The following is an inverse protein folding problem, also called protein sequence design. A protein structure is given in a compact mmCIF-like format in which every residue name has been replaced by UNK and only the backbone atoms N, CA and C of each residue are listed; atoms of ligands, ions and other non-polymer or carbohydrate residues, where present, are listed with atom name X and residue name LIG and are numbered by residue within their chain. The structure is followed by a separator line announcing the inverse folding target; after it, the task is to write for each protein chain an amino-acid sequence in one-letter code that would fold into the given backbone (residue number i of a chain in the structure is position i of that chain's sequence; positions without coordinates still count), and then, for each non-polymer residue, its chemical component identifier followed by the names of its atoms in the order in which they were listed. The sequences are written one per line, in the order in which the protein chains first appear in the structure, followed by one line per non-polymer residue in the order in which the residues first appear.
data_IF_877447064169
#
_entry.id   IF_877447064169
#
_cell.length_a   1.000
_cell.length_b   1.000
_cell.length_c   1.000
_cell.angle_alpha   90.00
_cell.angle_beta   90.00
_cell.angle_gamma   90.00
#
_symmetry.space_group_name_H-M   'P 1'
#
loop_
_entity.id
_entity.type
_entity.pdbx_description
1 polymer ?
#
# COMPACT_ATOMS: atom_id res chain seq x y z
N UNK A 1 5.78 -48.55 7.66
CA UNK A 1 5.09 -49.38 9.22
C UNK A 1 5.23 -48.14 9.96
N UNK A 2 4.52 -46.68 10.11
CA UNK A 2 3.72 -47.03 11.25
C UNK A 2 4.17 -46.75 12.69
N UNK A 3 3.59 -45.53 13.42
CA UNK A 3 3.20 -44.88 13.99
C UNK A 3 3.54 -44.69 15.40
N UNK A 4 3.17 -43.40 16.23
CA UNK A 4 2.00 -42.93 16.31
C UNK A 4 2.75 -41.72 17.38
N UNK A 5 1.77 -40.33 17.12
CA UNK A 5 1.33 -39.53 18.13
C UNK A 5 1.40 -39.48 19.56
N UNK A 6 1.66 -38.74 20.35
CA UNK A 6 0.92 -38.14 21.67
C UNK A 6 1.20 -36.53 22.17
N UNK A 7 0.38 -35.95 22.03
CA UNK A 7 0.15 -34.74 22.80
C UNK A 7 -0.09 -34.72 24.18
N UNK A 8 1.09 -33.76 24.73
CA UNK A 8 0.92 -33.84 26.19
C UNK A 8 0.99 -32.04 26.79
N UNK A 9 -0.20 -31.41 26.87
CA UNK A 9 -0.71 -29.94 27.20
C UNK A 9 -0.50 -29.78 29.19
N UNK A 10 -0.18 -28.59 29.54
CA UNK A 10 0.00 -28.67 30.94
C UNK A 10 -0.19 -27.41 30.95
N UNK A 11 -1.31 -27.14 31.06
CA UNK A 11 -1.59 -25.71 32.22
C UNK A 11 -0.71 -25.10 33.27
N UNK A 12 -0.17 -23.97 33.14
CA UNK A 12 0.38 -23.65 34.48
C UNK A 12 -0.54 -22.08 34.66
N UNK A 13 -1.21 -22.30 35.93
CA UNK A 13 -1.92 -20.91 36.28
C UNK A 13 -0.85 -20.42 37.56
N UNK A 14 -0.87 -19.07 37.77
CA UNK A 14 -0.73 -18.08 38.99
C UNK A 14 -1.67 -18.12 39.70
N UNK A 15 -1.54 -18.36 41.03
CA UNK A 15 -2.62 -18.15 41.93
C UNK A 15 -2.19 -16.62 42.76
N UNK A 16 -3.40 -15.81 43.38
CA UNK A 16 -2.77 -14.23 43.54
C UNK A 16 -2.42 -14.39 44.48
N UNK A 17 -1.78 -13.51 45.12
CA UNK A 17 -1.82 -12.99 46.59
C UNK A 17 -2.15 -11.08 46.58
N UNK A 18 -3.40 -11.09 47.64
CA UNK A 18 -3.79 -10.12 47.79
C UNK A 18 -2.67 -9.76 48.96
N UNK A 19 -2.90 -8.01 48.63
CA UNK A 19 -2.16 -7.14 50.57
C UNK A 19 -2.70 -5.84 50.41
N UNK A 20 -3.77 -6.26 50.88
CA UNK A 20 -4.66 -4.69 51.70
C UNK A 20 -3.42 -4.23 52.49
N UNK A 21 -3.47 -3.10 52.63
CA UNK A 21 -3.74 -1.97 54.37
C UNK A 21 -3.08 -1.05 54.04
N UNK A 22 -4.10 0.02 54.56
CA UNK A 22 -3.67 1.36 55.90
C UNK A 22 -3.68 2.97 54.98
N UNK A 23 -4.66 3.46 54.47
CA UNK A 23 -5.06 4.42 55.70
C UNK A 23 -5.46 4.03 56.89
N UNK A 24 -6.28 5.24 57.52
CA UNK A 24 -6.19 6.61 57.60
C UNK A 24 -5.80 8.10 58.35
N UNK A 25 -6.03 8.98 57.71
CA UNK A 25 -6.32 10.00 59.30
C UNK A 25 -6.49 11.50 58.21
N UNK A 26 -7.71 11.77 58.02
CA UNK A 26 -8.12 13.26 58.77
C UNK A 26 -7.93 14.57 57.64
N UNK A 27 -8.96 15.22 57.30
CA UNK A 27 -8.87 16.30 57.38
C UNK A 27 -9.18 17.22 58.61
N UNK A 28 -9.45 18.71 58.38
CA UNK A 28 -10.93 19.57 59.08
C UNK A 28 -11.07 20.55 58.04
N UNK A 29 -12.06 20.87 57.71
CA UNK A 29 -12.74 22.24 57.12
C UNK A 29 -13.27 22.51 55.64
N UNK A 30 -14.77 22.51 55.80
CA UNK A 30 -15.98 22.58 56.51
C UNK A 30 -16.57 23.89 56.22
N UNK A 31 -17.29 23.88 55.05
CA UNK A 31 -18.83 24.59 55.21
C UNK A 31 -19.45 23.80 53.97
N UNK A 32 -21.03 23.89 54.70
CA UNK A 32 -22.33 22.89 54.40
C UNK A 32 -22.79 24.02 54.15
N UNK A 33 -23.87 23.66 52.55
CA UNK A 33 -25.44 23.80 52.74
C UNK A 33 -25.53 22.93 51.52
N UNK A 34 -26.74 22.44 52.26
CA UNK A 34 -27.44 21.46 51.42
C UNK A 34 -29.17 21.69 51.33
N UNK A 35 -30.43 21.24 50.79
CA UNK A 35 -30.31 20.44 49.60
C UNK A 35 -31.81 20.71 48.70
N UNK A 36 -32.06 19.92 47.69
CA UNK A 36 -33.30 19.82 46.86
C UNK A 36 -32.94 19.12 45.49
N UNK A 37 -33.65 17.47 46.04
CA UNK A 37 -34.21 16.27 45.71
C UNK A 37 -34.14 16.19 44.14
N UNK A 38 -34.01 15.35 43.81
CA UNK A 38 -34.72 13.81 42.93
C UNK A 38 -35.19 14.30 41.92
N UNK A 39 -34.86 13.75 40.39
CA UNK A 39 -35.40 13.08 39.89
C UNK A 39 -34.43 11.84 38.59
N UNK A 40 -34.98 11.12 38.41
CA UNK A 40 -34.15 10.45 36.97
C UNK A 40 -34.48 10.04 35.82
N UNK A 41 -33.61 9.51 34.57
CA UNK A 41 -34.06 9.94 33.46
C UNK A 41 -34.61 9.23 33.06
N UNK A 42 -35.18 9.92 31.63
CA UNK A 42 -35.89 8.90 30.55
C UNK A 42 -35.73 8.34 29.79
N UNK A 43 -35.48 6.94 29.67
CA UNK A 43 -35.34 6.06 28.60
C UNK A 43 -37.01 5.62 28.21
N UNK A 44 -36.33 4.75 26.96
CA UNK A 44 -36.94 5.10 25.57
C UNK A 44 -38.60 4.84 25.52
N UNK A 45 -39.03 5.54 24.27
CA UNK A 45 -40.17 4.89 23.63
C UNK A 45 -40.31 4.16 22.68
N UNK A 46 -40.40 2.90 22.99
CA UNK A 46 -40.19 2.22 21.22
C UNK A 46 -42.54 2.01 21.66
N UNK A 47 -42.91 1.98 20.13
CA UNK A 47 -43.93 1.48 20.01
C UNK A 47 -44.02 1.25 18.20
N UNK A 48 -43.99 0.23 17.47
CA UNK A 48 -43.87 -0.52 16.22
C UNK A 48 -45.00 0.21 15.11
N UNK A 49 -44.33 0.87 14.17
CA UNK A 49 -45.19 1.05 12.63
C UNK A 49 -44.79 0.12 11.85
N UNK A 50 -45.57 -0.74 10.87
CA UNK A 50 -45.82 -1.40 10.04
C UNK A 50 -47.10 -0.83 9.07
N UNK A 51 -47.05 -1.33 7.84
CA UNK A 51 -46.54 -0.64 6.80
C UNK A 51 -47.63 -0.54 5.61
N UNK A 52 -47.23 0.94 4.95
CA UNK A 52 -48.07 1.57 4.20
C UNK A 52 -47.57 0.56 2.56
N UNK A 53 -48.47 0.33 1.82
CA UNK A 53 -48.42 -0.36 0.81
C UNK A 53 -47.78 0.04 -0.52
N UNK A 54 -47.00 -0.16 -1.09
CA UNK A 54 -46.58 0.75 -2.75
C UNK A 54 -48.01 0.80 -3.82
N UNK A 55 -48.26 1.91 -3.74
CA UNK A 55 -49.04 2.24 -4.96
C UNK A 55 -48.27 2.06 -6.43
N UNK A 56 -48.68 1.09 -7.29
CA UNK A 56 -48.00 1.20 -8.86
C UNK A 56 -48.34 2.05 -9.65
N UNK A 57 -47.54 3.07 -10.22
CA UNK A 57 -47.36 3.23 -11.19
C UNK A 57 -47.87 3.07 -12.82
N UNK A 58 -49.05 3.76 -13.63
CA UNK A 58 -48.88 2.76 -14.90
C UNK A 58 -47.59 2.52 -15.67
N UNK A 59 -47.82 2.26 -16.71
CA UNK A 59 -46.41 1.95 -17.76
C UNK A 59 -47.07 3.47 -18.61
N UNK A 60 -46.22 4.14 -19.38
CA UNK A 60 -46.07 5.10 -20.39
C UNK A 60 -45.52 3.77 -21.77
N UNK A 61 -46.56 4.81 -22.68
CA UNK A 61 -46.95 3.76 -23.79
C UNK A 61 -45.78 3.21 -24.70
N UNK A 62 -45.72 2.56 -25.48
CA UNK A 62 -45.59 1.79 -26.76
C UNK A 62 -44.78 2.60 -27.65
N UNK A 63 -43.95 3.50 -28.30
CA UNK A 63 -44.32 3.83 -29.81
C UNK A 63 -43.01 3.31 -30.71
N UNK A 64 -43.17 2.32 -31.08
CA UNK A 64 -42.55 1.64 -32.30
C UNK A 64 -41.98 3.30 -33.84
N UNK A 65 -41.21 3.50 -33.91
CA UNK A 65 -40.73 2.32 -35.18
C UNK A 65 -39.30 1.66 -35.89
N UNK A 66 -39.37 1.42 -36.80
CA UNK A 66 -38.43 1.41 -37.81
C UNK A 66 -37.48 0.63 -37.86
N UNK A 67 -37.02 -0.36 -38.24
CA UNK A 67 -35.89 -1.54 -39.08
C UNK A 67 -34.97 -0.41 -40.12
N UNK A 68 -33.44 -0.81 -39.83
CA UNK A 68 -32.93 -1.00 -41.33
C UNK A 68 -32.40 -2.35 -41.62
N UNK A 69 -32.59 -3.15 -42.75
CA UNK A 69 -31.36 -3.28 -43.66
C UNK A 69 -30.71 -4.46 -43.33
N UNK A 70 -30.30 -5.38 -44.29
CA UNK A 70 -29.53 -6.42 -44.22
C UNK A 70 -28.11 -6.06 -44.76
N UNK A 71 -27.39 -6.90 -44.83
CA UNK A 71 -25.75 -6.57 -46.14
C UNK A 71 -26.05 -7.76 -46.64
N UNK A 72 -26.01 -7.96 -48.13
CA UNK A 72 -26.06 -8.53 -49.07
C UNK A 72 -24.67 -9.44 -49.25
N UNK A 73 -24.50 -10.67 -49.39
CA UNK A 73 -23.40 -11.25 -49.98
C UNK A 73 -22.73 -10.65 -51.11
N UNK A 74 -21.15 -11.02 -51.63
CA UNK A 74 -20.84 -10.96 -52.27
C UNK A 74 -20.40 -12.33 -52.73
N UNK A 75 -20.86 -13.13 -53.83
CA UNK A 75 -20.63 -14.21 -54.43
C UNK A 75 -18.49 -14.29 -55.34
N UNK A 76 -18.58 -15.33 -55.09
CA UNK A 76 -16.87 -15.61 -55.56
C UNK A 76 -16.98 -15.49 -57.38
N UNK A 77 -15.34 -15.70 -57.76
CA UNK A 77 -15.90 -16.95 -58.40
C UNK A 77 -14.21 -18.34 -58.02
N UNK A 78 -14.26 -18.89 -57.57
CA UNK A 78 -13.87 -20.33 -58.50
C UNK A 78 -12.17 -21.19 -58.52
N UNK A 79 -12.22 -22.25 -57.93
CA UNK A 79 -11.11 -23.13 -58.61
C UNK A 79 -9.56 -23.12 -58.04
N UNK A 80 -9.21 -24.90 -57.74
CA UNK A 80 -9.86 -25.72 -57.66
C UNK A 80 -8.55 -27.08 -56.97
N UNK A 81 -9.16 -27.75 -55.81
CA UNK A 81 -8.79 -29.08 -55.54
C UNK A 81 -7.32 -29.11 -54.89
N UNK A 82 -7.20 -30.29 -54.32
CA UNK A 82 -6.29 -31.08 -53.30
C UNK A 82 -5.22 -31.57 -53.11
N UNK A 83 -4.35 -31.67 -52.59
CA UNK A 83 -2.96 -32.35 -52.27
C UNK A 83 -1.99 -32.53 -51.29
N UNK A 84 -1.64 -33.81 -50.32
CA UNK A 84 -1.13 -33.96 -49.31
C UNK A 84 0.48 -33.90 -49.94
N UNK A 85 1.45 -33.50 -49.69
CA UNK A 85 2.65 -33.88 -49.07
C UNK A 85 3.37 -33.57 -48.21
N UNK A 86 3.82 -34.33 -46.88
CA UNK A 86 5.11 -34.12 -45.93
C UNK A 86 5.96 -33.89 -46.50
N UNK A 87 6.80 -33.01 -46.26
CA UNK A 87 7.96 -32.65 -46.22
C UNK A 87 8.57 -31.88 -44.82
N UNK A 88 9.93 -32.48 -44.34
CA UNK A 88 9.90 -31.73 -43.37
C UNK A 88 11.13 -30.36 -43.40
N UNK A 89 10.68 -29.02 -42.78
CA UNK A 89 11.55 -28.10 -42.10
C UNK A 89 11.79 -27.81 -41.09
N UNK A 90 13.11 -28.26 -40.72
CA UNK A 90 13.20 -28.10 -38.72
C UNK A 90 13.03 -26.85 -38.89
N UNK A 91 11.82 -26.41 -37.59
CA UNK A 91 11.71 -25.38 -36.58
C UNK A 91 13.15 -24.37 -36.73
N UNK A 92 12.72 -22.86 -37.09
CA UNK A 92 14.10 -21.75 -36.69
C UNK A 92 14.65 -22.39 -35.41
N UNK A 93 15.57 -22.10 -35.22
CA UNK A 93 16.05 -21.93 -33.44
C UNK A 93 15.05 -20.62 -33.36
N UNK A 94 14.49 -21.29 -31.82
CA UNK A 94 13.87 -20.32 -30.59
C UNK A 94 15.27 -19.45 -30.33
N UNK A 95 15.33 -18.48 -31.04
CA UNK A 95 15.78 -17.23 -30.38
C UNK A 95 15.08 -16.82 -29.50
N UNK A 96 15.46 -16.96 -28.26
CA UNK A 96 15.13 -16.42 -26.75
C UNK A 96 15.85 -15.36 -26.47
N UNK A 97 14.97 -14.16 -27.47
CA UNK A 97 15.14 -12.84 -27.25
C UNK A 97 13.94 -11.67 -27.91
N UNK A 98 13.18 -11.41 -26.99
CA UNK A 98 12.54 -10.35 -27.01
C UNK A 98 11.05 -10.47 -26.16
N UNK A 99 11.45 -9.84 -24.72
CA UNK A 99 10.58 -10.04 -24.11
C UNK A 99 9.93 -8.56 -24.80
N UNK A 100 8.99 -8.28 -25.49
CA UNK A 100 8.51 -7.01 -25.92
C UNK A 100 8.35 -5.86 -25.20
N UNK A 101 9.10 -4.80 -24.71
CA UNK A 101 8.76 -3.58 -23.47
C UNK A 101 7.63 -2.82 -24.27
N UNK A 102 6.59 -3.28 -23.42
CA UNK A 102 5.47 -2.08 -23.97
C UNK A 102 5.15 -1.03 -23.12
N UNK A 103 4.53 -0.30 -24.40
CA UNK A 103 4.35 1.32 -23.75
C UNK A 103 3.60 1.50 -22.70
N UNK A 104 3.39 2.68 -21.75
CA UNK A 104 3.03 3.05 -20.80
C UNK A 104 1.39 2.66 -21.03
N UNK A 105 0.52 2.51 -19.94
CA UNK A 105 -0.70 2.31 -20.43
C UNK A 105 -1.53 3.83 -20.54
N UNK A 106 -2.43 4.38 -21.43
CA UNK A 106 -3.27 5.88 -21.42
C UNK A 106 -3.36 6.56 -20.15
N UNK A 107 -3.42 5.29 -18.89
CA UNK A 107 -3.78 6.37 -17.75
C UNK A 107 -2.26 6.29 -17.01
N UNK A 108 -1.47 6.11 -17.16
CA UNK A 108 0.26 6.28 -16.43
C UNK A 108 0.87 7.27 -17.46
N UNK A 109 0.15 7.31 -18.67
CA UNK A 109 0.75 8.55 -19.59
C UNK A 109 0.10 10.00 -19.25
N UNK A 110 -1.19 9.69 -19.13
CA UNK A 110 -1.81 10.99 -18.59
C UNK A 110 -1.36 11.30 -16.95
N UNK A 111 -1.06 10.66 -16.39
CA UNK A 111 -0.51 10.99 -14.91
C UNK A 111 0.70 11.52 -15.41
N UNK A 112 1.65 10.68 -16.03
CA UNK A 112 3.21 11.81 -16.35
C UNK A 112 2.58 13.11 -16.59
N UNK A 113 2.02 13.34 -17.94
CA UNK A 113 1.81 14.66 -18.23
C UNK A 113 1.07 15.52 -17.22
N UNK A 114 0.19 15.18 -16.21
CA UNK A 114 -0.44 15.82 -15.47
C UNK A 114 0.58 16.37 -14.36
N UNK A 115 1.97 15.30 -14.07
CA UNK A 115 3.32 15.79 -12.70
C UNK A 115 3.78 16.32 -13.62
N UNK A 116 4.19 16.17 -14.82
CA UNK A 116 5.51 17.26 -15.54
C UNK A 116 4.59 18.19 -15.63
N UNK A 117 3.55 18.96 -16.41
CA UNK A 117 2.73 19.69 -15.86
C UNK A 117 2.70 20.84 -15.07
N UNK A 118 2.28 20.13 -14.22
CA UNK A 118 1.92 20.69 -12.20
C UNK A 118 3.75 21.06 -12.25
N UNK A 119 5.09 20.15 -11.74
CA UNK A 119 6.37 20.78 -11.90
C UNK A 119 6.27 22.09 -12.63
N UNK A 120 6.46 21.93 -13.62
CA UNK A 120 6.21 22.96 -14.87
C UNK A 120 6.17 24.54 -14.49
N UNK A 121 4.94 24.21 -13.72
CA UNK A 121 3.95 25.53 -13.64
C UNK A 121 4.76 25.91 -11.61
N UNK A 122 4.93 24.95 -11.05
CA UNK A 122 5.54 25.25 -10.16
C UNK A 122 6.65 25.53 -9.73
N UNK A 123 7.66 25.28 -10.92
CA UNK A 123 8.78 25.70 -10.97
C UNK A 123 9.36 26.83 -11.23
N UNK A 124 8.11 27.81 -11.63
CA UNK A 124 8.42 29.37 -12.20
C UNK A 124 8.16 30.24 -10.46
N UNK A 125 7.36 29.38 -9.80
CA UNK A 125 7.07 30.27 -7.99
C UNK A 125 8.11 29.97 -7.36
N UNK A 126 8.52 28.44 -7.32
CA UNK A 126 10.00 28.15 -6.32
C UNK A 126 11.06 28.96 -6.37
N UNK A 127 11.25 29.07 -4.51
CA UNK A 127 12.49 30.18 -4.60
C UNK A 127 13.54 29.02 -5.32
N UNK A 128 14.54 30.26 -5.41
CA UNK A 128 15.93 29.66 -6.02
C UNK A 128 16.40 28.56 -5.85
N UNK A 129 16.97 28.17 -4.63
CA UNK A 129 17.74 27.24 -3.85
C UNK A 129 16.73 25.71 -4.31
N UNK A 130 15.33 25.64 -4.73
CA UNK A 130 14.43 24.63 -4.62
C UNK A 130 14.58 24.47 -6.80
N UNK A 131 14.55 25.28 -7.28
CA UNK A 131 14.71 24.98 -8.69
C UNK A 131 15.02 24.13 -9.32
N UNK A 132 16.75 23.56 -9.00
CA UNK A 132 17.48 22.26 -9.28
C UNK A 132 16.54 21.13 -8.99
N UNK A 133 16.08 21.42 -7.50
CA UNK A 133 15.64 20.11 -7.00
C UNK A 133 14.08 19.63 -8.23
N UNK A 134 13.53 20.89 -8.30
CA UNK A 134 11.92 20.39 -9.13
C UNK A 134 12.93 20.31 -10.69
N UNK A 135 13.53 20.85 -11.07
CA UNK A 135 14.44 20.21 -12.78
C UNK A 135 14.50 18.85 -12.35
N UNK A 136 15.34 18.11 -11.37
CA UNK A 136 15.83 16.82 -11.14
C UNK A 136 14.61 16.27 -11.25
N UNK A 137 13.26 16.38 -10.46
CA UNK A 137 11.72 15.96 -10.65
C UNK A 137 10.72 15.80 -11.76
N UNK A 138 11.06 16.99 -12.61
CA UNK A 138 10.75 16.65 -14.01
C UNK A 138 11.63 15.54 -14.39
N UNK A 139 12.85 15.70 -14.45
CA UNK A 139 13.63 14.80 -15.30
C UNK A 139 13.30 13.16 -14.86
N UNK A 140 13.22 12.85 -13.47
CA UNK A 140 12.80 11.25 -12.66
C UNK A 140 11.73 11.35 -13.87
N UNK A 141 10.64 12.16 -13.78
CA UNK A 141 8.90 12.20 -13.98
C UNK A 141 9.18 11.46 -15.59
N UNK A 142 10.19 12.01 -16.25
CA UNK A 142 10.59 12.06 -17.91
C UNK A 142 11.43 10.98 -18.18
N UNK A 143 12.37 10.16 -16.90
CA UNK A 143 12.62 8.78 -17.17
C UNK A 143 12.13 7.23 -16.83
N UNK A 144 11.05 7.61 -16.47
CA UNK A 144 9.94 6.45 -16.02
C UNK A 144 8.97 6.70 -17.18
N UNK A 145 9.13 7.37 -18.00
CA UNK A 145 8.20 6.91 -19.25
C UNK A 145 8.83 5.23 -20.44
N UNK A 146 10.28 5.49 -19.90
CA UNK A 146 10.79 4.29 -20.35
C UNK A 146 10.43 3.11 -20.22
N UNK A 147 10.15 2.64 -21.60
CA UNK A 147 8.88 0.98 -21.16
C UNK A 147 9.72 -0.03 -20.54
N UNK A 148 10.95 0.25 -20.28
CA UNK A 148 12.08 -0.61 -19.40
C UNK A 148 11.56 -0.46 -17.75
N UNK A 149 11.15 0.86 -17.09
CA UNK A 149 10.22 0.78 -16.18
C UNK A 149 9.07 0.17 -15.71
N UNK A 150 9.02 -0.66 -14.63
CA UNK A 150 7.83 -1.07 -13.89
C UNK A 150 6.33 -0.14 -13.86
N UNK A 151 5.24 -0.73 -14.30
CA UNK A 151 4.17 0.23 -13.91
C UNK A 151 3.78 -0.01 -12.73
N UNK A 152 4.78 -0.29 -11.99
CA UNK A 152 4.36 -0.09 -10.32
C UNK A 152 5.48 0.68 -9.82
N UNK A 153 6.89 0.86 -10.46
CA UNK A 153 7.66 2.09 -10.34
C UNK A 153 7.13 3.21 -10.97
N UNK A 154 6.35 3.33 -12.27
CA UNK A 154 6.10 4.42 -12.99
C UNK A 154 4.92 4.95 -12.00
N UNK A 155 3.72 4.52 -11.39
CA UNK A 155 3.17 4.58 -10.10
C UNK A 155 3.42 5.25 -9.02
N UNK A 156 4.22 4.72 -8.95
CA UNK A 156 5.19 5.13 -7.23
C UNK A 156 5.98 6.50 -7.60
N UNK A 157 6.34 6.66 -8.45
CA UNK A 157 7.38 7.82 -9.18
C UNK A 157 6.26 9.12 -9.49
N UNK A 158 4.88 9.28 -9.99
CA UNK A 158 3.96 9.80 -10.29
C UNK A 158 3.31 10.74 -8.70
N UNK A 159 2.87 9.59 -8.38
CA UNK A 159 2.18 9.67 -6.74
C UNK A 159 2.96 10.42 -6.25
N UNK A 160 4.77 9.92 -5.87
CA UNK A 160 5.74 10.61 -4.89
C UNK A 160 5.60 12.25 -5.88
N UNK A 161 5.41 12.38 -6.98
CA UNK A 161 5.88 13.79 -7.19
C UNK A 161 4.19 14.60 -7.04
N UNK A 162 3.37 14.23 -7.05
CA UNK A 162 1.58 14.76 -6.45
C UNK A 162 2.02 15.31 -5.27
N UNK A 163 2.92 14.21 -3.96
CA UNK A 163 2.57 14.17 -3.07
C UNK A 163 3.91 15.81 -2.77
N UNK A 164 4.83 15.43 -3.59
CA UNK A 164 6.06 16.80 -3.29
C UNK A 164 5.52 17.89 -4.09
N UNK A 165 4.69 17.76 -4.89
CA UNK A 165 4.05 18.99 -5.54
C UNK A 165 3.16 19.48 -4.34
N UNK A 166 2.54 19.04 -3.49
CA UNK A 166 1.84 19.40 -2.21
C UNK A 166 2.25 20.44 -1.23
N UNK A 167 3.39 19.60 -0.94
CA UNK A 167 4.24 20.38 -0.49
C UNK A 167 5.64 21.86 -1.03
N UNK A 168 5.65 21.61 -2.28
CA UNK A 168 5.94 23.19 -3.15
C UNK A 168 5.02 23.98 -2.93
N UNK A 169 3.98 23.54 -3.08
CA UNK A 169 2.76 24.62 -2.87
C UNK A 169 2.45 25.21 -1.54
N UNK A 170 3.22 24.68 -0.47
CA UNK A 170 2.96 25.12 1.12
C UNK A 170 4.18 25.58 0.77
N UNK A 171 5.22 25.23 0.46
CA UNK A 171 6.60 25.95 0.41
C UNK A 171 6.51 28.21 -0.09
N UNK A 172 5.36 27.65 -1.19
CA UNK A 172 4.85 29.26 -1.75
C UNK A 172 3.92 29.95 -1.53
N UNK A 173 3.26 29.41 -0.12
CA UNK A 173 2.15 30.22 0.24
C UNK A 173 2.63 30.55 1.01
N UNK A 174 2.53 32.38 1.54
CA UNK A 174 2.83 33.22 2.17
C UNK A 174 2.25 33.33 3.10
N UNK A 175 1.28 32.32 3.55
CA UNK A 175 0.58 31.97 4.68
C UNK A 175 1.36 30.90 5.64
N UNK A 176 1.95 29.91 5.31
CA UNK A 176 2.95 29.10 5.51
C UNK A 176 3.65 29.78 6.55
N UNK A 177 4.44 29.25 7.99
CA UNK A 177 5.03 29.31 8.78
C UNK A 177 6.48 29.77 8.07
N UNK A 178 7.20 30.30 8.36
CA UNK A 178 8.80 30.34 7.97
C UNK A 178 9.42 29.13 8.52
N UNK A 179 9.12 28.85 9.36
CA UNK A 179 9.71 27.57 10.22
C UNK A 179 9.56 26.02 9.30
N UNK A 180 8.22 26.09 9.02
CA UNK A 180 7.36 25.45 8.23
C UNK A 180 7.72 24.65 6.85
N UNK A 181 8.42 26.08 6.18
CA UNK A 181 8.70 26.79 4.69
C UNK A 181 10.51 25.85 4.89
N UNK A 182 10.91 26.52 5.75
CA UNK A 182 12.25 25.67 6.12
C UNK A 182 12.60 24.27 6.19
N UNK A 183 11.13 23.91 6.72
CA UNK A 183 11.34 22.24 6.97
C UNK A 183 10.80 21.65 5.49
N UNK A 184 10.00 21.93 5.12
CA UNK A 184 9.64 21.30 4.11
C UNK A 184 10.00 21.28 2.53
N UNK A 185 11.29 22.71 2.54
CA UNK A 185 12.27 22.43 1.68
C UNK A 185 13.49 22.11 1.92
N UNK A 186 13.27 21.43 3.41
CA UNK A 186 14.66 20.23 3.53
C UNK A 186 14.12 18.71 3.07
N UNK A 187 12.93 18.59 3.27
CA UNK A 187 12.35 17.32 3.01
C UNK A 187 12.23 17.01 1.57
N UNK A 188 11.60 18.13 0.91
CA UNK A 188 11.44 18.27 -0.92
C UNK A 188 13.03 18.05 -1.50
N UNK A 189 13.99 18.82 -0.44
CA UNK A 189 15.30 18.25 -1.55
C UNK A 189 15.89 16.45 -0.95
N UNK A 190 15.45 16.43 0.19
CA UNK A 190 16.17 14.92 0.91
C UNK A 190 15.29 13.63 0.03
N UNK A 191 13.77 14.04 0.16
CA UNK A 191 13.07 12.73 -0.83
C UNK A 191 13.21 13.09 -1.99
N UNK A 192 13.64 14.08 -2.95
CA UNK A 192 14.02 14.09 -3.96
C UNK A 192 15.67 13.86 -4.14
N UNK A 193 16.65 13.98 -3.46
CA UNK A 193 18.12 12.97 -3.81
C UNK A 193 17.66 12.02 -3.43
N UNK A 194 16.57 11.44 -3.06
CA UNK A 194 16.20 9.77 -2.43
C UNK A 194 15.61 9.03 -3.83
N UNK A 195 14.51 9.71 -4.31
CA UNK A 195 14.31 9.20 -5.94
C UNK A 195 15.30 9.87 -6.75
N UNK A 196 16.62 10.24 -6.24
CA UNK A 196 16.90 10.10 -7.21
C UNK A 196 18.31 9.39 -7.56
N UNK A 197 18.33 8.39 -6.67
CA UNK A 197 18.60 7.22 -6.77
C UNK A 197 18.49 5.81 -7.49
N UNK A 198 16.71 6.07 -7.81
CA UNK A 198 16.16 5.44 -8.57
C UNK A 198 16.93 5.18 -9.84
N UNK A 199 16.91 6.37 -10.34
CA UNK A 199 17.67 6.81 -11.59
C UNK A 199 19.38 5.62 -12.08
N UNK A 200 20.01 5.27 -10.96
CA UNK A 200 20.79 4.86 -11.15
C UNK A 200 21.03 3.09 -11.75
N UNK A 201 22.26 3.35 -12.81
CA UNK A 201 21.35 2.36 -14.29
C UNK A 201 22.10 0.96 -13.87
N UNK A 202 23.10 0.84 -12.34
CA UNK A 202 23.68 0.00 -11.80
C UNK A 202 22.67 -0.29 -10.43
N UNK A 203 21.50 -0.04 -10.26
CA UNK A 203 20.73 -0.55 -9.16
C UNK A 203 20.29 -1.59 -9.44
N UNK A 204 19.99 -2.62 -8.78
CA UNK A 204 18.92 -4.09 -9.13
C UNK A 204 17.44 -3.29 -9.18
N UNK A 205 16.82 -4.02 -9.68
CA UNK A 205 15.91 -3.54 -9.84
C UNK A 205 14.65 -3.75 -8.95
N UNK A 206 15.31 -5.07 -8.02
CA UNK A 206 14.46 -5.19 -7.08
C UNK A 206 14.01 -4.20 -6.03
N UNK A 207 15.70 -3.54 -5.58
CA UNK A 207 16.20 -2.72 -4.57
C UNK A 207 15.06 -1.28 -5.00
N UNK A 208 15.52 -1.00 -6.75
CA UNK A 208 14.84 0.24 -6.67
C UNK A 208 13.47 0.47 -6.42
N UNK A 209 12.44 -0.76 -6.60
CA UNK A 209 11.24 -0.72 -6.65
C UNK A 209 10.89 -0.44 -5.26
N UNK A 210 11.43 -1.06 -4.53
CA UNK A 210 11.42 -0.96 -2.69
C UNK A 210 11.87 0.29 -2.34
N UNK A 211 12.68 1.07 -2.77
CA UNK A 211 12.91 2.31 -2.78
C UNK A 211 12.12 3.12 -2.95
N UNK A 212 11.36 2.87 -4.64
CA UNK A 212 10.14 3.84 -4.73
C UNK A 212 9.02 3.90 -3.82
N UNK A 213 8.47 2.17 -3.45
CA UNK A 213 7.56 2.01 -2.68
C UNK A 213 7.71 2.88 -1.70
N UNK A 214 8.91 2.67 -0.80
CA UNK A 214 8.66 3.45 0.88
C UNK A 214 9.09 4.73 0.53
N UNK A 215 9.64 5.43 -0.70
CA UNK A 215 9.40 6.93 -0.97
C UNK A 215 8.07 7.64 -1.42
N UNK A 216 7.07 6.82 -1.76
CA UNK A 216 5.70 6.93 -2.23
C UNK A 216 4.83 6.76 -0.75
N UNK A 217 5.14 5.92 -0.30
CA UNK A 217 4.11 5.70 1.31
C UNK A 217 5.17 7.34 2.26
N UNK A 218 6.17 7.37 2.10
CA UNK A 218 6.64 8.26 3.27
C UNK A 218 5.86 9.34 2.55
N UNK A 219 5.93 9.72 1.38
CA UNK A 219 5.59 11.35 1.16
C UNK A 219 3.90 11.42 1.28
N UNK A 220 2.90 10.27 1.32
CA UNK A 220 2.07 10.18 1.60
C UNK A 220 1.30 11.16 2.71
N UNK A 221 2.31 11.25 3.48
CA UNK A 221 1.96 11.99 4.92
C UNK A 221 2.17 13.50 4.69
N UNK A 222 2.85 14.03 3.46
CA UNK A 222 2.84 15.51 2.73
C UNK A 222 1.69 16.56 3.11
N UNK A 223 0.52 16.19 2.03
CA UNK A 223 -0.74 16.26 2.69
C UNK A 223 -1.37 16.54 4.05
N UNK A 224 -1.15 15.82 4.82
CA UNK A 224 -1.20 15.87 6.67
C UNK A 224 -0.14 16.67 7.01
N UNK A 225 1.32 16.98 6.76
CA UNK A 225 1.74 17.69 7.19
C UNK A 225 1.79 19.05 6.61
N UNK A 226 1.31 19.41 5.46
CA UNK A 226 0.94 20.50 5.07
C UNK A 226 -0.53 21.25 5.54
N UNK A 227 -0.88 20.43 6.11
CA UNK A 227 -2.57 20.87 6.53
C UNK A 227 -2.68 21.97 8.09
N UNK A 228 -3.62 22.92 7.93
CA UNK A 228 -3.38 23.95 8.78
C UNK A 228 -3.73 23.21 10.20
N UNK A 229 -4.72 22.29 10.50
CA UNK A 229 -5.19 21.80 11.61
C UNK A 229 -4.31 20.90 12.09
N UNK A 230 -3.01 20.55 11.48
CA UNK A 230 -2.38 19.52 12.41
C UNK A 230 -1.23 19.96 13.46
N UNK A 231 -1.27 19.46 14.60
CA UNK A 231 -0.79 19.95 15.79
C UNK A 231 0.70 20.06 14.91
N UNK A 232 1.47 20.52 16.27
CA UNK A 232 2.31 21.42 15.80
C UNK A 232 4.18 19.98 16.05
N UNK A 233 3.20 19.62 17.24
CA UNK A 233 4.35 18.43 17.63
C UNK A 233 4.18 16.89 16.74
N UNK A 234 3.43 16.78 16.56
CA UNK A 234 2.68 15.43 15.31
C UNK A 234 3.38 15.86 14.01
N UNK A 235 3.10 17.18 13.60
CA UNK A 235 4.02 17.82 12.45
C UNK A 235 5.83 17.22 12.62
N UNK A 236 6.13 18.03 13.00
CA UNK A 236 7.67 18.10 13.43
C UNK A 236 7.98 16.10 13.59
N UNK A 237 6.86 15.56 14.28
CA UNK A 237 7.58 13.99 13.72
C UNK A 237 7.87 13.39 13.22
N UNK A 238 6.50 13.40 11.90
CA UNK A 238 6.17 13.17 10.64
C UNK A 238 7.45 13.97 10.12
N UNK A 239 7.23 15.16 10.09
CA UNK A 239 9.12 15.96 8.95
C UNK A 239 10.06 15.05 9.45
N UNK A 240 10.46 14.81 11.01
CA UNK A 240 11.60 14.01 10.90
C UNK A 240 11.93 12.71 10.59
N UNK A 241 10.64 11.36 10.79
CA UNK A 241 10.37 10.39 10.56
C UNK A 241 10.66 10.29 9.30
N UNK A 242 10.36 11.19 8.46
CA UNK A 242 10.42 11.42 6.52
C UNK A 242 11.99 11.49 6.42
N UNK A 243 12.54 12.50 6.85
CA UNK A 243 13.96 12.53 7.10
C UNK A 243 14.85 11.89 7.46
N UNK A 244 14.58 11.14 8.43
CA UNK A 244 15.13 9.88 9.09
C UNK A 244 15.35 8.58 8.16
N UNK A 245 14.14 8.34 8.04
CA UNK A 245 13.50 7.34 6.89
C UNK A 245 14.69 7.72 5.61
N UNK A 246 14.56 8.79 4.70
CA UNK A 246 15.01 9.16 3.56
C UNK A 246 16.69 9.33 3.89
N UNK A 247 17.13 9.39 4.89
CA UNK A 247 18.61 9.18 4.88
C UNK A 247 19.01 7.57 5.27
N UNK A 248 18.22 7.10 5.87
CA UNK A 248 18.42 5.49 6.28
C UNK A 248 18.20 4.60 4.78
N UNK A 249 17.72 5.17 3.96
CA UNK A 249 17.43 5.05 2.45
C UNK A 249 18.00 4.87 1.75
N UNK A 250 18.72 6.15 1.73
CA UNK A 250 20.26 6.83 0.33
C UNK A 250 21.15 5.91 0.94
N UNK A 251 21.79 5.98 2.23
CA UNK A 251 22.64 5.07 2.97
C UNK A 251 22.56 3.67 2.81
N UNK A 252 21.37 2.70 2.79
CA UNK A 252 21.03 1.81 2.85
C UNK A 252 21.73 1.17 0.87
N UNK A 253 20.70 1.83 -0.03
CA UNK A 253 20.79 1.74 -1.58
C UNK A 253 22.71 2.22 -2.05
N UNK A 254 23.13 3.22 -1.63
CA UNK A 254 24.40 3.41 -2.01
C UNK A 254 25.66 2.75 -1.03
N UNK A 255 25.54 1.61 -1.73
CA UNK A 255 27.09 0.27 -1.31
C UNK A 255 27.98 1.23 -2.18
N UNK A 256 28.40 1.87 -1.63
CA UNK A 256 30.13 2.15 -2.56
C UNK A 256 31.32 1.02 -1.53
N UNK A 257 31.13 0.13 -2.14
CA UNK A 257 31.83 -1.52 -2.28
C UNK A 257 31.32 -2.04 -3.52
N UNK A 258 31.26 -1.35 -4.62
CA UNK A 258 31.23 -2.25 -5.66
C UNK A 258 32.85 -2.83 -5.81
N UNK A 259 33.36 -4.07 -5.37
CA UNK A 259 34.71 -4.60 -5.18
C UNK A 259 35.24 -4.77 -4.28
N UNK A 260 34.73 -5.86 -3.50
CA UNK A 260 35.61 -6.67 -2.55
C UNK A 260 34.84 -7.83 -2.79
N UNK A 261 35.36 -9.21 -3.29
CA UNK A 261 34.34 -10.76 -3.34
C UNK A 261 34.44 -11.59 -1.95
N UNK A 262 34.78 -10.47 -1.14
CA UNK A 262 34.71 -11.72 0.61
C UNK A 262 33.98 -10.66 1.94
N UNK A 263 32.97 -10.87 1.41
CA UNK A 263 31.89 -10.78 2.39
C UNK A 263 30.67 -11.30 2.81
N UNK A 264 30.93 -12.66 4.05
CA UNK A 264 29.23 -12.93 3.97
C UNK A 264 29.02 -12.62 5.22
N UNK A 265 29.24 -10.97 5.60
CA UNK A 265 28.57 -10.77 6.99
C UNK A 265 28.42 -9.11 7.02
N UNK A 266 28.38 -8.51 5.63
CA UNK A 266 27.44 -7.41 5.14
C UNK A 266 26.46 -7.42 4.82
N UNK A 267 25.85 -8.14 4.51
CA UNK A 267 24.50 -8.36 3.74
C UNK A 267 23.40 -8.58 4.69
N UNK A 268 23.57 -9.21 5.80
CA UNK A 268 22.33 -9.48 6.77
C UNK A 268 21.77 -7.75 7.42
N UNK A 269 22.91 -7.18 7.78
CA UNK A 269 22.66 -5.80 8.17
C UNK A 269 21.70 -4.71 7.22
N UNK A 270 22.20 -5.01 6.15
CA UNK A 270 21.82 -3.93 5.30
C UNK A 270 19.71 -4.39 4.50
N UNK A 271 19.72 -5.80 4.26
CA UNK A 271 18.74 -6.72 4.28
C UNK A 271 17.45 -6.06 5.61
N UNK A 272 18.15 -5.82 7.00
CA UNK A 272 17.47 -5.45 8.07
C UNK A 272 16.99 -4.04 7.81
N UNK A 273 17.54 -3.37 7.24
CA UNK A 273 17.31 -1.76 7.37
C UNK A 273 16.16 -1.35 6.62
N UNK A 274 16.53 -1.77 4.82
CA UNK A 274 15.20 -1.97 3.98
C UNK A 274 14.14 -2.85 4.37
N UNK A 275 13.99 -3.79 4.90
CA UNK A 275 12.82 -4.84 5.06
C UNK A 275 12.48 -3.43 6.60
N UNK A 276 13.17 -3.03 7.69
CA UNK A 276 12.38 -2.17 8.14
C UNK A 276 11.63 -1.30 7.81
N UNK A 277 12.14 -0.78 6.92
CA UNK A 277 11.76 0.79 6.32
C UNK A 277 10.73 0.46 5.58
N UNK A 278 10.48 -1.36 4.51
CA UNK A 278 9.48 -0.85 3.76
C UNK A 278 8.04 -1.22 4.76
N UNK A 279 8.11 -2.00 6.04
CA UNK A 279 7.40 -2.33 7.23
C UNK A 279 6.97 -1.00 7.65
N UNK A 280 7.84 -0.37 7.68
CA UNK A 280 8.11 1.57 8.37
C UNK A 280 7.13 2.19 7.80
N UNK A 281 6.85 2.00 6.49
CA UNK A 281 6.31 2.75 4.94
C UNK A 281 4.82 2.90 5.38
N UNK A 282 4.19 1.34 5.76
CA UNK A 282 3.05 1.04 6.40
C UNK A 282 2.39 2.00 6.91
N UNK A 283 3.19 2.67 8.24
CA UNK A 283 2.86 3.29 9.00
C UNK A 283 2.57 4.85 8.69
N UNK A 284 2.79 4.95 7.50
CA UNK A 284 2.67 6.32 6.98
C UNK A 284 1.45 6.16 5.73
N UNK A 285 0.79 5.42 5.57
CA UNK A 285 -0.79 5.02 5.35
C UNK A 285 -1.24 4.85 6.06
N UNK A 286 -1.39 4.41 6.89
CA UNK A 286 -2.44 4.14 8.02
C UNK A 286 -2.48 5.79 8.64
N UNK A 287 -1.48 5.81 8.59
CA UNK A 287 -1.32 7.92 9.42
C UNK A 287 -2.01 8.89 8.47
N UNK A 288 -1.97 8.84 7.16
CA UNK A 288 -2.08 9.66 6.39
C UNK A 288 -4.07 9.07 6.19
N UNK A 289 -4.43 8.02 6.41
CA UNK A 289 -5.79 7.70 6.14
C UNK A 289 -6.98 8.68 7.64
N UNK A 290 -7.39 9.72 6.32
CA UNK A 290 -8.87 10.29 7.38
C UNK A 290 -9.54 9.47 8.70
N UNK A 291 -9.90 8.70 8.38
CA UNK A 291 -10.41 7.24 9.35
C UNK A 291 -9.70 6.98 10.35
N UNK A 292 -8.34 7.07 9.75
CA UNK A 292 -7.70 6.85 11.57
C UNK A 292 -7.67 7.75 12.32
N UNK A 293 -8.13 6.94 13.94
CA UNK A 293 -8.80 8.30 14.71
C UNK A 293 -7.50 9.29 15.12
N UNK A 294 -7.87 9.98 15.62
CA UNK A 294 -6.40 11.35 15.58
C UNK A 294 -5.46 10.78 17.23
N UNK A 295 -5.47 10.30 18.02
CA UNK A 295 -4.75 9.93 19.02
C UNK A 295 -4.29 8.56 18.56
N UNK A 296 -4.75 7.73 17.55
CA UNK A 296 -4.00 6.54 17.08
C UNK A 296 -3.12 6.92 15.81
N UNK A 297 -2.97 7.92 14.89
CA UNK A 297 -2.30 8.84 14.24
C UNK A 297 -1.21 9.02 15.05
N UNK A 298 -1.37 9.88 16.56
CA UNK A 298 -0.39 9.93 17.23
C UNK A 298 0.86 9.29 17.83
N UNK A 299 0.16 8.15 18.30
CA UNK A 299 1.06 7.00 18.66
C UNK A 299 1.70 6.28 17.68
N UNK A 300 0.93 5.89 16.63
CA UNK A 300 1.49 5.19 15.30
C UNK A 300 3.00 6.28 14.61
N UNK A 301 2.82 7.94 14.89
CA UNK A 301 3.76 8.81 14.07
C UNK A 301 4.58 8.79 14.96
N UNK A 302 4.55 8.35 16.32
CA UNK A 302 5.70 8.34 17.63
C UNK A 302 6.24 7.16 17.35
N UNK A 303 5.97 5.73 17.24
CA UNK A 303 6.78 4.41 17.47
C UNK A 303 7.46 4.61 16.12
N UNK A 304 7.08 5.21 14.91
CA UNK A 304 7.23 5.08 13.36
C UNK A 304 8.66 6.30 13.08
N UNK A 305 8.29 7.26 14.32
CA UNK A 305 9.71 8.40 14.26
C UNK A 305 10.79 7.51 15.33
N UNK A 306 10.69 6.88 16.24
CA UNK A 306 11.36 6.14 16.65
C UNK A 306 11.76 5.26 15.96
N UNK A 307 11.42 4.07 15.60
CA UNK A 307 12.36 3.62 14.31
C UNK A 307 12.92 3.81 13.39
N UNK A 308 12.24 5.19 12.70
CA UNK A 308 13.35 5.97 11.93
C UNK A 308 14.29 6.52 12.07
N UNK A 309 14.36 7.03 13.52
CA UNK A 309 16.02 7.74 13.98
C UNK A 309 16.49 6.56 14.61
N UNK A 310 15.93 5.39 14.82
CA UNK A 310 17.41 4.40 15.07
C UNK A 310 17.85 3.94 13.52
N UNK A 311 17.04 3.59 12.95
CA UNK A 311 17.44 3.69 10.89
C UNK A 311 18.22 4.60 10.47
N UNK A 312 18.56 5.77 10.70
CA UNK A 312 18.92 6.23 10.71
C UNK A 312 20.41 6.54 11.37
N UNK A 313 20.36 6.23 12.45
CA UNK A 313 21.82 5.83 13.54
C UNK A 313 22.58 4.69 12.61
N UNK A 314 21.88 3.25 12.81
CA UNK A 314 22.34 2.38 12.10
C UNK A 314 22.95 2.43 10.86
N UNK A 315 22.24 3.17 9.59
CA UNK A 315 22.83 3.57 7.88
C UNK A 315 23.79 4.72 8.37
N UNK A 316 24.11 5.68 9.12
CA UNK A 316 24.91 6.63 9.33
C UNK A 316 26.17 6.28 10.07
N UNK A 317 27.38 6.57 8.38
CA UNK A 317 28.66 6.03 8.69
C UNK A 317 29.49 6.65 9.73
N UNK A 318 29.10 7.92 10.34
CA UNK A 318 29.69 8.65 11.43
C UNK A 318 29.34 7.90 12.81
N UNK A 319 28.15 7.01 12.76
CA UNK A 319 28.00 6.34 14.12
C UNK A 319 29.35 5.50 14.38
N UNK A 320 29.05 5.34 16.22
CA UNK A 320 29.99 4.30 16.10
C UNK A 320 29.74 2.89 16.32
N UNK A 321 30.98 1.86 16.22
CA UNK A 321 30.42 0.66 15.90
C UNK A 321 29.37 0.18 17.57
N UNK A 322 29.85 0.84 18.69
CA UNK A 322 28.67 0.42 20.01
C UNK A 322 27.92 0.78 19.72
N UNK A 323 27.66 1.97 19.31
CA UNK A 323 26.12 2.85 19.11
C UNK A 323 25.34 1.99 18.23
N UNK A 324 25.66 2.02 16.93
CA UNK A 324 24.96 1.03 15.91
C UNK A 324 25.00 -0.64 16.43
N UNK A 325 25.18 -0.96 17.36
CA UNK A 325 25.06 -2.17 17.77
C UNK A 325 23.74 -2.21 19.17
N UNK A 326 23.58 -0.96 19.80
CA UNK A 326 22.59 -0.47 20.61
C UNK A 326 21.22 -0.72 19.73
N UNK A 327 21.93 0.58 18.97
CA UNK A 327 20.49 0.93 18.17
C UNK A 327 19.97 -0.14 17.17
N UNK A 328 21.01 -1.40 16.70
CA UNK A 328 20.46 -2.49 16.46
C UNK A 328 19.86 -3.22 16.87
N UNK A 329 19.98 -3.50 18.28
CA UNK A 329 19.24 -4.42 19.35
C UNK A 329 17.97 -3.85 19.97
N UNK A 330 18.01 -2.29 19.73
CA UNK A 330 16.58 -2.07 20.34
C UNK A 330 15.72 -1.53 18.95
N UNK A 331 16.61 -1.85 17.88
CA UNK A 331 15.45 -1.86 16.60
C UNK A 331 14.24 -2.19 16.28
N UNK A 332 14.73 -3.80 17.44
CA UNK A 332 14.04 -5.58 16.66
C UNK A 332 12.72 -5.00 17.88
N UNK A 333 12.64 -4.28 19.34
CA UNK A 333 12.11 -4.21 19.85
C UNK A 333 10.81 -3.27 19.64
N UNK A 334 11.20 -2.08 18.96
CA UNK A 334 10.26 -0.71 18.63
C UNK A 334 9.85 -1.45 17.16
N UNK A 335 10.40 -2.17 16.53
CA UNK A 335 9.63 -2.71 15.16
C UNK A 335 8.67 -3.59 15.63
N UNK A 336 8.53 -4.46 16.65
CA UNK A 336 7.70 -5.16 17.23
C UNK A 336 6.60 -4.02 17.72
N UNK A 337 6.77 -3.28 18.45
CA UNK A 337 5.76 -2.07 19.07
C UNK A 337 5.37 -1.64 18.34
N UNK A 338 5.97 -1.04 16.50
CA UNK A 338 5.43 -0.53 15.60
C UNK A 338 4.19 -1.38 14.73
N UNK A 339 4.87 -2.41 14.88
CA UNK A 339 3.41 -3.33 14.27
C UNK A 339 2.33 -3.59 15.00
N UNK A 340 2.45 -3.57 16.39
CA UNK A 340 1.35 -3.73 16.90
C UNK A 340 1.00 -2.50 17.05
N UNK A 341 1.04 -1.22 16.70
CA UNK A 341 0.78 -0.18 16.82
C UNK A 341 0.21 0.15 15.64
N UNK A 342 0.49 -0.10 14.21
CA UNK A 342 0.05 -0.93 13.07
C UNK A 342 -1.41 -1.12 12.89
N UNK A 343 -1.49 -2.39 13.77
CA UNK A 343 -2.86 -3.02 13.56
C UNK A 343 -3.27 -2.81 14.53
N UNK A 344 -3.38 -1.79 15.84
CA UNK A 344 -3.97 -1.23 16.83
C UNK A 344 -5.09 0.28 15.79
N UNK A 345 -4.10 0.97 15.36
CA UNK A 345 -4.23 1.83 14.59
C UNK A 345 -4.94 1.77 13.32
N UNK A 346 -4.56 0.96 12.49
CA UNK A 346 -5.80 -0.14 11.49
C UNK A 346 -6.90 -0.36 11.79
N UNK A 347 -6.94 -1.33 12.87
CA UNK A 347 -8.29 -1.74 13.90
C UNK A 347 -9.33 -0.74 14.18
N UNK A 348 -8.54 0.09 14.65
CA UNK A 348 -8.97 1.48 14.99
C UNK A 348 -10.05 2.72 14.07
N UNK A 349 -9.79 2.02 12.74
CA UNK A 349 -10.20 2.79 11.53
C UNK A 349 -11.95 2.19 11.74
N UNK A 350 -13.04 2.65 11.21
CA UNK A 350 -14.28 2.59 10.80
C UNK A 350 -14.40 1.53 9.90
N UNK A 351 -14.44 0.62 10.36
CA UNK A 351 -14.65 -0.78 9.02
C UNK A 351 -15.51 -0.30 8.37
N UNK A 352 -14.67 -0.28 6.78
CA UNK A 352 -15.74 -0.03 5.47
C UNK A 352 -16.33 -1.38 5.62
N UNK A 353 -18.19 -0.50 5.56
CA UNK A 353 -19.02 -1.90 5.47
C UNK A 353 -19.24 -2.27 3.93
N UNK A 354 -18.02 -2.52 2.96
CA UNK A 354 -17.95 -3.04 2.03
C UNK A 354 -17.88 -4.40 1.84
N UNK A 355 -18.88 -4.45 0.49
CA UNK A 355 -19.66 -6.21 -0.26
C UNK A 355 -17.64 -6.74 0.10
N UNK A 356 -17.99 -7.95 -0.02
CA UNK A 356 -17.02 -9.20 -0.19
C UNK A 356 -16.23 -8.74 -1.30
N UNK A 357 -16.76 -8.80 -2.42
CA UNK A 357 -16.14 -7.86 -3.84
C UNK A 357 -15.42 -7.11 -3.68
N UNK A 358 -15.43 -5.44 -3.40
CA UNK A 358 -15.22 -4.75 -2.81
C UNK A 358 -13.98 -4.67 -1.77
N UNK A 359 -14.00 -5.51 -0.87
CA UNK A 359 -13.00 -5.96 -0.21
C UNK A 359 -11.96 -6.35 -0.58
N UNK A 360 -12.57 -7.95 -1.43
CA UNK A 360 -11.34 -8.68 -2.26
C UNK A 360 -10.70 -7.87 -2.80
N UNK A 361 -11.29 -6.61 -4.07
CA UNK A 361 -10.50 -6.11 -4.79
C UNK A 361 -9.38 -4.87 -4.29
N UNK A 362 -9.79 -4.22 -3.13
CA UNK A 362 -8.48 -3.47 -2.27
C UNK A 362 -8.14 -4.49 -1.84
N UNK A 363 -8.18 -5.07 -1.01
CA UNK A 363 -6.81 -6.29 -0.84
C UNK A 363 -5.93 -6.53 -1.86
N UNK A 364 -6.76 -7.09 -2.87
CA UNK A 364 -5.59 -7.58 -4.33
C UNK A 364 -5.06 -6.28 -4.64
N UNK A 365 -5.21 -4.90 -5.14
CA UNK A 365 -4.69 -3.82 -5.22
C UNK A 365 -3.32 -3.62 -4.22
N UNK A 366 -3.87 -3.84 -2.95
CA UNK A 366 -2.69 -3.57 -2.47
C UNK A 366 -2.28 -4.58 -2.02
N UNK A 367 -1.77 -5.83 -2.50
CA UNK A 367 -0.79 -6.32 -2.33
C UNK A 367 -0.14 -6.47 -4.26
N UNK A 368 -0.75 -5.97 -5.21
CA UNK A 368 0.22 -5.90 -6.49
C UNK A 368 0.93 -4.89 -5.82
N UNK A 369 0.25 -3.49 -5.20
CA UNK A 369 1.36 -2.42 -4.76
C UNK A 369 2.33 -2.88 -4.21
N UNK A 370 2.40 -3.43 -3.01
CA UNK A 370 3.33 -3.62 -2.17
C UNK A 370 4.51 -5.24 -2.29
N UNK A 371 4.17 -5.81 -3.67
CA UNK A 371 4.96 -6.79 -3.50
C UNK A 371 5.47 -6.62 -5.16
N UNK A 372 6.89 -7.16 -5.02
CA UNK A 372 7.81 -6.94 -6.04
C UNK A 372 7.03 -8.08 -7.49
N UNK A 373 7.31 -7.04 -8.82
CA UNK A 373 6.37 -7.99 -10.00
C UNK A 373 7.25 -9.25 -10.13
N UNK A 374 8.29 -9.64 -9.49
CA UNK A 374 8.86 -11.40 -9.80
C UNK A 374 8.33 -12.35 -8.70
N UNK A 375 8.46 -11.69 -7.13
CA UNK A 375 7.36 -12.53 -6.06
C UNK A 375 5.96 -12.87 -6.64
N UNK A 376 5.11 -11.58 -7.69
CA UNK A 376 3.90 -11.90 -7.43
C UNK A 376 3.74 -12.81 -8.87
N UNK A 377 4.60 -12.47 -9.77
CA UNK A 377 4.55 -13.52 -11.06
C UNK A 377 5.09 -14.95 -10.65
N UNK A 378 5.95 -15.28 -9.86
CA UNK A 378 6.11 -16.62 -8.84
C UNK A 378 5.22 -17.14 -8.15
N UNK A 379 4.51 -16.44 -7.26
CA UNK A 379 3.30 -16.25 -6.42
C UNK A 379 2.28 -17.12 -7.67
N UNK A 380 2.01 -16.29 -8.50
CA UNK A 380 0.41 -16.51 -9.49
C UNK A 380 1.15 -17.08 -10.53
N UNK A 381 1.82 -17.65 -10.21
CA UNK A 381 2.02 -18.54 -11.37
C UNK A 381 1.30 -20.19 -11.70
N UNK A 382 0.66 -20.22 -10.54
CA UNK A 382 -0.53 -21.61 -10.41
C UNK A 382 -1.80 -20.78 -10.54
N UNK A 383 -1.71 -19.90 -10.61
CA UNK A 383 -3.21 -19.05 -10.88
C UNK A 383 -3.20 -18.78 -12.56
N UNK A 384 -2.08 -18.59 -12.98
CA UNK A 384 -2.51 -18.18 -14.43
C UNK A 384 -2.06 -18.96 -15.53
N UNK A 385 -2.87 -19.43 -16.13
CA UNK A 385 -3.42 -20.09 -17.64
C UNK A 385 -2.03 -20.25 -18.57
N UNK A 386 -1.47 -21.40 -18.89
CA UNK A 386 -0.21 -21.39 -19.85
C UNK A 386 -0.25 -20.58 -21.18
N UNK A 387 -1.30 -19.47 -21.33
CA UNK A 387 -1.92 -18.90 -22.67
C UNK A 387 -1.52 -17.86 -22.42
N UNK A 388 -1.02 -17.42 -21.11
CA UNK A 388 -0.84 -16.19 -20.69
C UNK A 388 0.67 -16.00 -20.09
N UNK A 389 1.64 -16.62 -20.39
CA UNK A 389 3.12 -16.32 -19.80
C UNK A 389 3.41 -15.60 -20.73
N UNK A 390 3.58 -15.70 -21.87
CA UNK A 390 3.53 -14.26 -22.73
C UNK A 390 3.08 -13.14 -23.23
N UNK A 391 2.25 -12.70 -22.24
CA UNK A 391 1.54 -11.57 -21.55
C UNK A 391 2.26 -10.64 -20.72
N UNK A 392 2.39 -11.52 -19.58
CA UNK A 392 3.33 -11.08 -19.00
C UNK A 392 1.95 -10.47 -17.63
N UNK A 393 2.30 -10.98 -15.90
CA UNK A 393 1.36 -10.02 -14.85
C UNK A 393 1.66 -8.63 -15.25
N UNK A 394 2.48 -7.85 -16.44
CA UNK A 394 2.35 -6.61 -16.29
C UNK A 394 0.97 -5.78 -17.15
N UNK A 395 0.88 -6.50 -17.60
CA UNK A 395 -0.67 -6.08 -18.42
C UNK A 395 -1.98 -6.59 -17.73
N UNK A 396 -1.82 -7.00 -16.54
CA UNK A 396 -2.80 -7.26 -15.26
C UNK A 396 -3.86 -5.77 -15.26
N UNK A 397 -3.64 -4.87 -15.69
CA UNK A 397 -4.11 -3.39 -15.89
C UNK A 397 -4.87 -3.17 -17.17
N UNK A 398 -4.26 -3.89 -18.18
CA UNK A 398 -4.86 -3.61 -19.82
C UNK A 398 -6.10 -4.63 -20.00
N UNK A 399 -6.54 -5.63 -18.94
CA UNK A 399 -7.38 -6.25 -19.22
C UNK A 399 -8.70 -5.80 -19.02
N UNK A 400 -9.00 -4.27 -19.15
CA UNK A 400 -10.30 -4.08 -19.38
C UNK A 400 -10.78 -3.91 -20.74
N UNK A 401 -9.97 -4.57 -21.49
CA UNK A 401 -9.67 -4.24 -22.94
C UNK A 401 -9.98 -5.49 -23.69
N UNK A 402 -9.73 -6.48 -23.00
CA UNK A 402 -10.13 -7.93 -23.82
C UNK A 402 -11.24 -8.50 -23.46
N UNK A 403 -12.06 -8.32 -22.56
CA UNK A 403 -13.03 -9.19 -22.23
C UNK A 403 -13.00 -10.60 -21.88
N UNK A 404 -12.08 -11.10 -20.76
CA UNK A 404 -12.16 -12.39 -20.91
C UNK A 404 -12.39 -12.77 -19.36
N UNK A 405 -13.26 -13.86 -19.29
CA UNK A 405 -14.37 -14.12 -18.20
C UNK A 405 -13.51 -13.98 -16.27
N UNK A 406 -12.18 -14.56 -16.85
CA UNK A 406 -11.27 -14.88 -15.99
C UNK A 406 -10.74 -13.81 -15.04
N UNK A 407 -10.44 -12.83 -15.50
CA UNK A 407 -9.82 -11.31 -15.58
C UNK A 407 -11.40 -10.43 -14.95
N UNK A 408 -12.68 -10.93 -15.49
CA UNK A 408 -13.73 -10.60 -15.14
C UNK A 408 -14.19 -10.75 -14.26
N UNK A 409 -13.62 -11.52 -13.22
CA UNK A 409 -14.08 -11.84 -11.77
C UNK A 409 -13.46 -10.37 -10.92
N UNK A 410 -11.45 -10.11 -11.31
CA UNK A 410 -11.02 -8.76 -10.49
C UNK A 410 -11.63 -7.23 -11.10
N UNK A 411 -12.42 -7.34 -12.61
CA UNK A 411 -13.29 -6.44 -12.72
C UNK A 411 -14.35 -6.28 -12.46
N UNK A 412 -15.27 -7.50 -12.11
CA UNK A 412 -16.80 -7.44 -11.34
C UNK A 412 -16.44 -7.53 -9.88
N UNK A 413 -14.94 -7.42 -9.74
CA UNK A 413 -15.07 -7.54 -7.84
C UNK A 413 -14.78 -5.88 -7.68
N UNK A 414 -14.41 -5.34 -8.99
CA UNK A 414 -14.73 -3.86 -8.75
C UNK A 414 -15.88 -3.22 -9.36
N UNK A 415 -16.82 -3.84 -9.89
CA UNK A 415 -18.03 -3.06 -10.86
C UNK A 415 -19.47 -3.69 -10.49
N UNK A 416 -19.87 -4.84 -9.76
CA UNK A 416 -21.17 -5.09 -9.63
C UNK A 416 -21.47 -5.81 -8.02
N UNK A 417 -22.29 -5.57 -7.89
CA UNK A 417 -23.85 -5.71 -6.39
C UNK A 417 -23.91 -7.13 -6.24
N UNK A 418 -23.70 -8.07 -7.31
CA UNK A 418 -24.02 -9.14 -7.50
C UNK A 418 -23.07 -10.60 -7.94
N UNK A 419 -22.28 -10.91 -7.56
CA UNK A 419 -20.90 -11.90 -7.01
C UNK A 419 -21.60 -13.53 -7.88
N UNK A 420 -20.90 -13.61 -9.35
CA UNK A 420 -21.08 -15.28 -9.09
C UNK A 420 -20.00 -15.75 -7.83
N UNK A 421 -19.48 -16.13 -6.56
CA UNK A 421 -19.30 -16.77 -5.94
C UNK A 421 -18.18 -16.64 -5.32
N UNK A 422 -17.86 -17.20 -4.35
CA UNK A 422 -16.65 -17.33 -3.25
C UNK A 422 -15.74 -18.04 -4.23
N UNK A 423 -16.13 -19.02 -5.11
CA UNK A 423 -15.20 -20.17 -5.47
C UNK A 423 -14.04 -19.26 -6.42
N UNK A 424 -14.34 -18.18 -7.27
CA UNK A 424 -13.45 -17.67 -8.51
C UNK A 424 -12.22 -16.62 -7.38
N UNK A 425 -13.07 -15.94 -6.29
CA UNK A 425 -11.90 -15.47 -5.71
C UNK A 425 -11.05 -16.09 -4.61
N UNK A 426 -11.42 -17.42 -4.07
CA UNK A 426 -10.66 -18.10 -3.18
C UNK A 426 -9.50 -18.73 -3.59
N UNK A 427 -9.28 -19.18 -4.63
CA UNK A 427 -7.83 -19.35 -5.21
C UNK A 427 -6.69 -18.49 -5.18
N UNK A 428 -7.44 -16.90 -5.86
CA UNK A 428 -6.58 -15.83 -5.80
C UNK A 428 -6.22 -15.30 -4.53
N UNK A 429 -7.31 -15.13 -3.08
CA UNK A 429 -6.98 -15.29 -1.87
C UNK A 429 -6.28 -15.85 -1.45
N UNK A 430 -6.24 -17.15 -1.27
CA UNK A 430 -5.39 -18.10 -0.94
C UNK A 430 -4.05 -17.88 -1.27
N UNK A 431 -4.04 -17.62 -2.47
CA UNK A 431 -2.34 -17.49 -3.26
C UNK A 431 -1.82 -16.24 -2.34
N UNK A 432 -2.27 -15.32 -2.46
CA UNK A 432 -1.89 -13.87 -2.27
C UNK A 432 -1.72 -14.19 -0.75
N UNK A 433 -2.40 -14.86 0.18
CA UNK A 433 -2.22 -14.73 1.35
C UNK A 433 -0.48 -15.58 1.79
N UNK A 434 -0.35 -16.40 0.62
CA UNK A 434 1.19 -16.69 1.06
C UNK A 434 2.33 -15.63 0.30
N UNK A 435 1.98 -14.90 -0.31
CA UNK A 435 3.21 -13.56 -0.64
C UNK A 435 3.22 -12.73 0.44
N UNK A 436 2.07 -12.05 1.16
CA UNK A 436 2.24 -11.72 2.37
C UNK A 436 1.37 -12.05 3.51
N UNK A 437 2.41 -12.87 4.79
CA UNK A 437 2.01 -13.69 5.58
C UNK A 437 1.72 -12.54 6.80
N UNK A 438 0.84 -12.95 7.63
CA UNK A 438 0.20 -12.16 8.55
C UNK A 438 0.75 -11.33 9.19
N UNK A 439 2.24 -11.78 9.96
CA UNK A 439 3.15 -10.89 10.80
C UNK A 439 3.64 -9.61 9.63
N UNK A 440 3.54 -9.80 8.79
CA UNK A 440 3.90 -8.16 7.58
C UNK A 440 2.55 -7.97 7.54
N UNK A 441 1.46 -7.98 7.56
CA UNK A 441 -0.15 -7.65 6.82
C UNK A 441 0.28 -6.06 6.90
N UNK A 442 0.14 -5.83 7.95
CA UNK A 442 -0.16 -4.01 8.29
C UNK A 442 0.72 -3.09 7.65
N UNK A 443 2.56 -3.77 7.68
CA UNK A 443 3.45 -3.03 7.38
C UNK A 443 3.71 -3.01 6.04
N UNK A 444 3.18 -4.26 5.46
CA UNK A 444 3.15 -4.35 3.65
C UNK A 444 2.41 -3.82 3.59
N UNK A 445 0.65 -3.63 3.66
CA UNK A 445 -0.17 -3.02 3.24
C UNK A 445 -0.69 -1.96 3.56
N UNK A 446 -0.69 -1.66 4.99
CA UNK A 446 -0.83 -0.34 5.63
C UNK A 446 -2.39 -0.69 6.19
N UNK A 447 -3.30 0.60 6.03
CA UNK A 447 -4.75 0.39 6.25
C UNK A 447 -5.84 -0.89 5.53
N UNK A 448 -5.10 -0.52 4.31
CA UNK A 448 -5.76 -1.74 3.19
C UNK A 448 -5.73 -3.23 3.58
N UNK A 449 -4.79 -3.87 4.97
CA UNK A 449 -4.21 -4.83 5.54
C UNK A 449 -5.83 -5.32 6.11
N UNK A 450 -6.88 -4.45 6.66
CA UNK A 450 -8.23 -4.64 7.08
C UNK A 450 -8.85 -5.16 5.58
N UNK A 451 -9.07 -4.88 4.84
CA UNK A 451 -9.94 -5.78 3.23
C UNK A 451 -9.59 -6.44 3.49
N UNK A 452 -7.97 -7.47 3.61
CA UNK A 452 -7.77 -8.57 3.50
C UNK A 452 -8.11 -9.26 4.99
N UNK A 453 -8.36 -8.75 5.84
CA UNK A 453 -8.63 -9.46 7.07
C UNK A 453 -10.28 -9.58 7.02
N UNK A 454 -11.04 -8.28 6.27
CA UNK A 454 -12.65 -8.84 6.34
C UNK A 454 -12.59 -9.99 4.85
N UNK A 455 -12.09 -9.94 4.17
CA UNK A 455 -12.29 -10.80 3.17
C UNK A 455 -11.98 -12.26 3.32
N UNK A 456 -10.94 -12.43 4.13
CA UNK A 456 -10.85 -13.64 5.01
C UNK A 456 -11.95 -14.24 5.53
N UNK A 457 -12.34 -13.07 6.95
CA UNK A 457 -12.92 -13.43 7.91
C UNK A 457 -14.15 -14.08 7.39
N UNK A 458 -14.71 -13.02 5.99
CA UNK A 458 -16.18 -13.44 5.04
C UNK A 458 -16.26 -15.08 4.61
N UNK A 459 -14.96 -15.36 3.86
CA UNK A 459 -15.00 -16.61 2.95
C UNK A 459 -14.72 -17.74 4.56
N UNK A 460 -14.24 -17.29 5.50
CA UNK A 460 -14.06 -18.48 6.65
C UNK A 460 -15.87 -18.59 6.96
N UNK A 461 -16.34 -17.70 7.61
CA UNK A 461 -17.75 -17.75 8.19
C UNK A 461 -18.46 -17.92 7.66
N UNK A 462 -18.97 -17.57 6.44
CA UNK A 462 -19.91 -17.58 4.93
C UNK A 462 -19.69 -19.01 4.76
N UNK A 463 -18.70 -19.78 4.24
CA UNK A 463 -18.12 -20.41 3.26
C UNK A 463 -17.58 -21.78 4.09
N UNK A 464 -16.79 -21.54 4.65
CA UNK A 464 -15.81 -22.24 5.61
C UNK A 464 -14.44 -22.49 4.76
N UNK A 465 -14.22 -21.36 4.28
CA UNK A 465 -12.95 -21.72 3.51
C UNK A 465 -11.51 -20.91 4.37
N UNK A 466 -10.66 -21.33 5.21
CA UNK A 466 -9.84 -21.03 5.69
C UNK A 466 -8.70 -20.48 4.39
N UNK A 467 -8.68 -18.87 4.37
CA UNK A 467 -7.63 -18.46 4.21
C UNK A 467 -6.22 -17.93 4.11
N UNK A 468 -5.50 -18.54 4.02
CA UNK A 468 -3.91 -18.72 4.26
C UNK A 468 -3.68 -18.62 5.73
N UNK A 469 -2.58 -17.13 6.11
CA UNK A 469 -2.53 -17.06 7.52
C UNK A 469 -3.15 -15.73 8.14
N UNK A 470 -3.91 -15.11 7.27
CA UNK A 470 -4.08 -13.70 7.76
C UNK A 470 -5.37 -13.53 8.52
N UNK A 471 -5.82 -15.01 9.27
CA UNK A 471 -6.47 -14.80 10.63
C UNK A 471 -6.12 -15.65 11.74
N UNK A 472 -4.79 -16.12 12.04
CA UNK A 472 -4.12 -17.03 12.58
C UNK A 472 -2.85 -16.75 12.26
#
# INVERSE_FOLDING_TARGET
MAGASVVAATLALPVGTAAAAAEPRSLPGGSAAAPRSTDPPPSPSSTPSEPDDPTTPPPPDTTTPSEPSEPTEPTGPDSATPGETTENSPPPDTDATDGRTSAPPPEQEAGIDEASTNLEQVREHVPEELRSTVDRLITLISTVQSPETSPQDRQGVIESTEHLTTALAAINDPQTPPELRKELTSVVKQVTSTLGTVSDPDAPAEERSMLILVVRRSTSTLPLICAPGTPQELRAKMIAGMKEGAFAAEHSAGGESAHSPDRSGASSQETTVEQTLARKSGSDQITQDERTPPEERERLVTVTQQVSALLKKISDPETSSEERSEATKELDDRTARMKDQQEQSASAQDRPEESLGKAAAVCTSAIFESTSESALARGLERLVPPEWEGEGVKDFWKAQEKTDDKLEVLAQLRNNENTRGPFEVVPLITELAELVPHDELFGSLGGSALSCKQTATYLEEKFGVTVGTWLT
#
